data_IF_778820698414
#
_entry.id   IF_778820698414
#
_cell.length_a   1.000
_cell.length_b   1.000
_cell.length_c   1.000
_cell.angle_alpha   90.00
_cell.angle_beta   90.00
_cell.angle_gamma   90.00
#
_symmetry.space_group_name_H-M   'P 1'
#
loop_
_entity.id
_entity.type
_entity.pdbx_description
1 polymer ?
#
# COMPACT_ATOMS: atom_id res chain seq x y z
N UNK A 1 8.43 12.81 -0.88
CA UNK A 1 7.75 11.43 -0.51
C UNK A 1 6.71 11.68 1.03
N UNK A 2 5.78 11.11 0.16
CA UNK A 2 4.64 11.01 1.47
C UNK A 2 4.53 9.13 2.05
N UNK A 3 4.54 9.22 3.47
CA UNK A 3 4.05 7.85 3.76
C UNK A 3 3.14 8.00 5.03
N UNK A 4 2.45 6.83 5.07
CA UNK A 4 1.73 6.34 6.43
C UNK A 4 1.41 5.08 6.73
N UNK A 5 1.95 4.96 8.25
CA UNK A 5 2.00 3.93 8.77
C UNK A 5 0.13 3.23 9.06
N UNK A 6 0.12 1.90 9.58
CA UNK A 6 -1.15 1.55 9.47
C UNK A 6 -1.15 0.22 10.50
N UNK A 7 -2.16 0.31 11.56
CA UNK A 7 -2.09 -1.59 12.11
C UNK A 7 -3.18 -1.84 11.73
N UNK A 8 -3.72 -3.15 10.97
CA UNK A 8 -4.91 -3.20 10.91
C UNK A 8 -4.66 -4.95 10.97
N UNK A 9 -5.53 -5.46 12.25
CA UNK A 9 -5.78 -6.57 13.52
C UNK A 9 -4.39 -6.88 13.66
N UNK A 10 -4.12 -8.31 12.83
CA UNK A 10 -2.45 -8.77 12.87
C UNK A 10 -1.84 -8.06 11.73
N UNK A 11 -1.84 -6.93 10.97
CA UNK A 11 -0.97 -7.00 9.85
C UNK A 11 -0.92 -5.26 10.03
N UNK A 12 0.21 -5.01 9.53
CA UNK A 12 0.84 -3.81 9.24
C UNK A 12 1.00 -3.27 8.07
N UNK A 13 0.24 -1.97 7.80
CA UNK A 13 -0.06 -1.46 6.12
C UNK A 13 1.06 -0.11 6.07
N UNK A 14 1.63 -0.46 5.39
CA UNK A 14 2.76 0.74 5.07
C UNK A 14 2.06 1.16 3.38
N UNK A 15 1.65 2.84 3.16
CA UNK A 15 1.35 3.03 2.13
C UNK A 15 2.41 4.57 2.17
N UNK A 16 2.28 4.20 0.86
CA UNK A 16 3.90 6.15 0.37
C UNK A 16 2.67 6.14 -1.21
N UNK A 17 3.20 7.68 -0.90
CA UNK A 17 2.83 8.44 -2.49
C UNK A 17 4.55 8.76 -2.75
N UNK A 18 5.05 8.29 -3.97
CA UNK A 18 6.11 8.76 -4.40
C UNK A 18 6.18 9.89 -5.70
N UNK A 19 6.59 11.01 -5.57
CA UNK A 19 6.87 11.69 -7.00
C UNK A 19 7.43 11.05 -8.01
N UNK A 20 6.43 10.91 -8.98
CA UNK A 20 7.24 10.46 -10.19
C UNK A 20 8.65 11.05 -11.02
N UNK A 21 9.55 10.14 -11.35
CA UNK A 21 10.83 10.72 -11.43
C UNK A 21 10.30 11.08 -13.22
N UNK A 22 9.37 10.88 -13.76
CA UNK A 22 9.43 11.48 -15.54
C UNK A 22 7.74 11.75 -15.38
N UNK A 23 7.65 13.35 -15.23
CA UNK A 23 6.43 14.13 -15.33
C UNK A 23 5.54 14.45 -14.16
N UNK A 24 4.40 14.94 -14.31
CA UNK A 24 3.91 15.24 -13.21
C UNK A 24 2.87 14.36 -12.13
N UNK A 25 2.64 14.61 -10.88
CA UNK A 25 2.13 13.37 -10.15
C UNK A 25 3.23 12.35 -9.50
N UNK A 26 1.87 11.48 -8.50
CA UNK A 26 2.78 10.79 -7.84
C UNK A 26 2.35 8.90 -7.90
N UNK A 27 3.46 7.87 -7.79
CA UNK A 27 2.93 6.72 -7.91
C UNK A 27 2.58 6.79 -6.04
N UNK A 28 1.57 5.11 -6.05
CA UNK A 28 1.65 4.68 -4.97
C UNK A 28 2.37 3.72 -4.99
N UNK A 29 2.49 3.43 -3.89
CA UNK A 29 3.68 2.06 -3.07
C UNK A 29 2.81 1.39 -1.59
N UNK A 30 2.75 -0.12 -1.72
CA UNK A 30 2.20 -0.53 -0.68
C UNK A 30 3.08 -1.60 -0.04
N UNK A 31 3.28 -1.68 0.85
CA UNK A 31 3.77 -2.82 1.59
C UNK A 31 2.77 -3.94 2.53
N UNK A 32 2.47 -4.99 3.22
CA UNK A 32 1.70 -5.57 4.12
C UNK A 32 2.42 -6.55 4.65
N UNK A 33 2.50 -6.58 5.84
CA UNK A 33 3.08 -7.27 6.81
C UNK A 33 2.71 -7.84 8.04
N UNK A 34 2.83 -9.49 8.47
CA UNK A 34 2.20 -9.31 9.68
C UNK A 34 2.70 -8.39 10.86
N UNK A 35 1.83 -8.16 11.35
CA UNK A 35 1.95 -7.26 13.04
C UNK A 35 3.43 -7.54 13.78
N UNK A 36 3.52 -9.49 14.07
CA UNK A 36 4.13 -10.22 15.21
C UNK A 36 5.41 -10.92 14.17
N UNK A 37 6.35 -10.36 13.86
CA UNK A 37 7.41 -11.50 12.85
C UNK A 37 6.81 -11.74 11.66
N UNK A 38 7.56 -12.33 10.39
CA UNK A 38 6.84 -12.92 9.98
C UNK A 38 7.28 -11.93 8.30
N UNK A 39 7.47 -12.29 7.00
CA UNK A 39 7.77 -12.10 6.00
C UNK A 39 6.49 -11.04 5.23
N UNK A 40 7.13 -9.94 4.74
CA UNK A 40 6.23 -9.34 3.81
C UNK A 40 5.17 -10.35 2.94
N UNK A 41 3.84 -10.44 3.12
CA UNK A 41 2.77 -10.80 2.39
C UNK A 41 2.70 -10.22 0.91
N UNK A 42 2.99 -9.15 1.23
CA UNK A 42 2.70 -7.99 -0.24
C UNK A 42 3.54 -6.89 -0.62
N UNK A 43 4.30 -6.57 -1.07
CA UNK A 43 5.46 -5.52 -1.61
C UNK A 43 5.29 -5.04 -2.81
N UNK A 44 4.76 -4.05 -2.96
CA UNK A 44 4.81 -3.12 -4.30
C UNK A 44 5.34 -1.60 -4.05
N UNK A 45 6.20 -0.97 -4.97
CA UNK A 45 6.67 0.20 -4.83
C UNK A 45 6.58 0.89 -6.72
N UNK A 46 5.25 -0.34 -7.17
CA UNK A 46 4.67 0.92 -8.40
C UNK A 46 3.31 0.49 -8.44
N UNK A 47 2.76 0.61 -7.20
CA UNK A 47 0.94 0.08 -7.11
C UNK A 47 0.74 0.23 -8.46
N UNK A 48 -0.49 -0.40 -8.92
CA UNK A 48 -1.59 -0.05 -9.86
C UNK A 48 0.23 -0.10 -11.77
N UNK A 49 0.40 -0.59 -11.90
CA UNK A 49 1.80 -0.54 -13.06
C UNK A 49 2.19 1.07 -12.88
N UNK A 50 2.51 2.06 -11.91
CA UNK A 50 3.03 3.20 -11.84
C UNK A 50 2.24 4.43 -12.37
N UNK A 51 0.90 3.56 -12.16
CA UNK A 51 -0.21 4.74 -12.19
C UNK A 51 0.38 5.87 -11.30
N UNK A 52 -0.19 7.49 -11.91
CA UNK A 52 0.34 8.96 -11.39
C UNK A 52 -1.30 9.34 -11.39
N UNK A 53 -1.12 9.23 -9.88
CA UNK A 53 -2.20 10.48 -9.27
C UNK A 53 -1.92 11.25 -9.23
N UNK A 54 -3.19 12.62 -9.71
CA UNK A 54 -3.09 14.01 -9.30
C UNK A 54 -2.01 14.50 -8.25
N UNK A 55 -2.53 14.13 -6.69
CA UNK A 55 -2.19 14.31 -5.80
C UNK A 55 -1.71 12.96 -4.99
N UNK A 56 -1.07 13.03 -3.71
CA UNK A 56 -0.19 12.24 -3.06
C UNK A 56 -1.24 11.71 -2.09
N UNK A 57 -2.67 12.21 -1.86
CA UNK A 57 -3.85 11.76 -0.97
C UNK A 57 -4.02 10.55 -1.57
N UNK A 58 -4.55 10.87 -2.90
CA UNK A 58 -5.37 10.16 -3.76
C UNK A 58 -4.32 8.75 -4.18
N UNK A 59 -3.48 8.95 -4.51
CA UNK A 59 -2.43 7.53 -4.61
C UNK A 59 -2.36 6.87 -3.08
N UNK A 60 -1.87 7.81 -1.74
CA UNK A 60 -1.98 6.87 -0.71
C UNK A 60 -3.54 6.36 -0.28
N UNK A 61 -4.68 6.77 -0.68
CA UNK A 61 -6.02 6.55 -0.24
C UNK A 61 -6.00 5.20 -1.57
N UNK A 62 -5.81 5.32 -2.78
CA UNK A 62 -5.76 3.59 -2.90
C UNK A 62 -4.88 2.46 -2.99
N UNK A 63 -3.44 3.05 -2.45
CA UNK A 63 -2.85 2.03 -1.64
C UNK A 63 -3.68 1.22 -0.32
N UNK A 64 -4.46 2.38 0.21
CA UNK A 64 -4.28 2.13 1.40
C UNK A 64 -5.79 1.11 1.21
N UNK A 65 -6.52 1.45 0.39
CA UNK A 65 -7.88 0.25 0.02
C UNK A 65 -7.93 -0.98 -0.72
N UNK A 66 -6.45 -0.80 -1.37
CA UNK A 66 -5.41 -1.99 -2.04
C UNK A 66 -4.66 -2.95 -0.62
N UNK A 67 -4.41 -2.63 0.43
CA UNK A 67 -3.86 -2.64 1.35
C UNK A 67 -5.36 -3.89 2.37
N UNK A 68 -5.97 -2.91 2.75
CA UNK A 68 -7.60 -3.49 3.41
C UNK A 68 -7.92 -4.62 2.40
N UNK A 69 -8.33 -4.57 1.24
CA UNK A 69 -8.52 -5.46 0.55
C UNK A 69 -7.96 -6.92 0.29
N UNK A 70 -6.55 -6.68 0.52
CA UNK A 70 -5.40 -8.04 0.88
C UNK A 70 -5.62 -8.46 2.02
N UNK A 71 -5.80 -7.66 2.89
CA UNK A 71 -5.96 -8.47 4.43
C UNK A 71 -7.66 -9.21 4.10
N UNK A 72 -8.25 -8.49 3.61
CA UNK A 72 -9.67 -9.10 4.05
C UNK A 72 -9.78 -10.66 2.68
N UNK A 73 -9.01 -10.86 1.68
CA UNK A 73 -9.21 -11.66 1.19
C UNK A 73 -7.74 -13.14 1.92
N UNK A 74 -7.08 -12.40 2.81
CA UNK A 74 -6.28 -13.53 3.17
C UNK A 74 -6.86 -14.28 4.67
N UNK A 75 -7.77 -13.61 5.36
CA UNK A 75 -8.67 -13.61 6.34
C UNK A 75 -9.56 -14.52 5.76
N UNK A 76 -9.73 -14.68 4.75
CA UNK A 76 -11.23 -15.71 4.46
C UNK A 76 -10.43 -16.99 3.90
N UNK A 77 -9.39 -16.69 3.53
CA UNK A 77 -8.39 -18.15 3.32
C UNK A 77 -8.05 -18.94 4.54
N UNK A 78 -8.24 -18.50 5.76
CA UNK A 78 -7.37 -18.92 7.08
C UNK A 78 -8.66 -19.37 7.57
N UNK A 79 -9.92 -19.14 7.40
CA UNK A 79 -10.93 -19.55 7.99
C UNK A 79 -12.00 -20.57 7.98
#
# INVERSE_FOLDING_TARGET
MHFQELTEGAYRIYVGALESPIGDGYTAALVVQPRHGGREIFSDDRLSCGHRWATADDAMSYALRKGRALIRERVVQVA
#
